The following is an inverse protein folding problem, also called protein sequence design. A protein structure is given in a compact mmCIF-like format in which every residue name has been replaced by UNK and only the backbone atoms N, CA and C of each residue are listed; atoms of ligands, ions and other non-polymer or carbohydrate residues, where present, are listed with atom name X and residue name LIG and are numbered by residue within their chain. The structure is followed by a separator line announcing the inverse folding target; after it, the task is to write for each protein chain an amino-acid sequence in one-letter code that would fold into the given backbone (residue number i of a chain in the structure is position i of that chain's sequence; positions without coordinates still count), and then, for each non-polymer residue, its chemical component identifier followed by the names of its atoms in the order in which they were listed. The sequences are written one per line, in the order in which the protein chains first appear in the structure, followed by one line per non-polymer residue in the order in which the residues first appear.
data_IF_916559958365
#
_entry.id   IF_916559958365
#
_cell.length_a   1.000
_cell.length_b   1.000
_cell.length_c   1.000
_cell.angle_alpha   90.00
_cell.angle_beta   90.00
_cell.angle_gamma   90.00
#
_symmetry.space_group_name_H-M   'P 1'
#
loop_
_entity.id
_entity.type
_entity.pdbx_description
1 polymer ?
#
# COMPACT_ATOMS: atom_id res chain seq x y z
N UNK A 1 -14.49 -17.15 7.89
CA UNK A 1 -13.55 -16.43 8.67
C UNK A 1 -12.22 -16.37 7.98
N UNK A 2 -12.01 -17.81 6.87
CA UNK A 2 -10.55 -16.95 6.52
C UNK A 2 -10.87 -16.17 5.30
N UNK A 3 -11.42 -16.39 4.25
CA UNK A 3 -11.48 -15.71 3.32
C UNK A 3 -12.33 -14.13 3.09
N UNK A 4 -12.92 -14.10 4.41
CA UNK A 4 -13.53 -12.62 4.98
C UNK A 4 -12.08 -12.00 5.20
N UNK A 5 -10.85 -12.42 6.12
CA UNK A 5 -10.02 -12.15 6.28
C UNK A 5 -9.24 -11.60 4.95
N UNK A 6 -9.19 -12.22 4.03
CA UNK A 6 -8.42 -12.63 2.95
C UNK A 6 -8.97 -11.63 2.21
N UNK A 7 -10.33 -10.56 2.14
CA UNK A 7 -10.83 -9.96 1.38
C UNK A 7 -10.75 -8.40 2.06
N UNK A 8 -10.29 -8.18 3.18
CA UNK A 8 -10.56 -7.21 4.29
C UNK A 8 -9.20 -7.35 4.10
N UNK A 9 -7.97 -7.91 4.16
CA UNK A 9 -6.69 -7.55 3.80
C UNK A 9 -6.69 -7.12 2.19
N UNK A 10 -7.20 -7.86 0.93
CA UNK A 10 -7.01 -7.23 0.07
C UNK A 10 -7.67 -6.03 -0.41
N UNK A 11 -8.26 -5.64 0.36
CA UNK A 11 -9.13 -4.05 0.22
C UNK A 11 -8.35 -3.01 0.72
N UNK A 12 -7.80 -3.48 1.92
CA UNK A 12 -6.55 -2.78 2.53
C UNK A 12 -5.38 -2.55 2.11
N UNK A 13 -4.80 -3.52 0.69
CA UNK A 13 -3.76 -3.41 0.38
C UNK A 13 -3.90 -2.70 -1.28
N UNK A 14 -5.26 -2.68 -1.81
CA UNK A 14 -5.69 -1.73 -2.62
C UNK A 14 -5.94 -0.19 -2.67
N UNK A 15 -6.48 -0.43 -1.00
CA UNK A 15 -6.50 1.20 -0.78
C UNK A 15 -5.00 2.04 -0.66
N UNK A 16 -4.07 1.54 0.05
CA UNK A 16 -2.72 1.74 0.16
C UNK A 16 -2.16 1.89 -1.16
N UNK A 17 -2.13 0.59 -2.42
CA UNK A 17 -1.51 1.16 -3.36
C UNK A 17 -2.43 2.34 -3.91
N UNK A 18 -3.09 2.41 -3.97
CA UNK A 18 -4.41 4.09 -4.00
C UNK A 18 -3.31 5.14 -3.85
N UNK A 19 -3.30 5.34 -2.31
CA UNK A 19 -2.58 6.11 -2.02
C UNK A 19 -1.28 6.51 -2.47
N UNK A 20 -0.45 5.57 -2.51
CA UNK A 20 0.53 5.47 -2.97
C UNK A 20 0.65 5.84 -4.76
N UNK A 21 -0.28 5.72 -5.33
CA UNK A 21 -0.44 6.25 -6.57
C UNK A 21 -0.69 5.36 -7.59
N UNK A 22 -0.45 4.01 -6.99
CA UNK A 22 -0.54 2.64 -7.75
C UNK A 22 -2.34 2.05 -8.38
N UNK A 23 -2.54 2.44 -9.34
CA UNK A 23 -3.88 1.67 -9.75
C UNK A 23 -4.27 0.65 -9.45
N UNK A 24 -4.69 0.07 -8.58
CA UNK A 24 -4.83 -1.55 -8.49
C UNK A 24 -5.47 -2.48 -9.72
N UNK A 25 -6.87 -1.59 -10.00
CA UNK A 25 -6.87 -2.08 -11.67
C UNK A 25 -5.71 -2.30 -12.87
N UNK A 26 -5.31 -1.54 -12.78
CA UNK A 26 -3.95 -1.39 -13.71
C UNK A 26 -3.01 -2.70 -13.69
N UNK A 27 -3.04 -3.24 -12.25
CA UNK A 27 -1.79 -3.93 -11.90
C UNK A 27 -2.88 -5.36 -12.15
N UNK A 28 -3.75 -5.43 -11.82
CA UNK A 28 -4.59 -6.78 -11.92
C UNK A 28 -4.77 -7.10 -13.06
N UNK A 29 -5.03 -5.85 -14.27
CA UNK A 29 -5.29 -6.16 -15.73
C UNK A 29 -3.39 -6.89 -16.35
N UNK A 30 -2.72 -5.89 -15.72
CA UNK A 30 -1.48 -6.50 -15.98
C UNK A 30 -1.32 -7.58 -15.62
N UNK A 31 -1.29 -8.28 -14.14
CA UNK A 31 -1.39 -9.77 -13.72
C UNK A 31 -2.10 -10.58 -14.69
N UNK A 32 -3.40 -10.40 -15.05
CA UNK A 32 -4.27 -10.96 -15.96
C UNK A 32 -3.60 -11.79 -17.18
N UNK A 33 -3.21 -10.51 -17.74
CA UNK A 33 -2.15 -10.54 -19.39
C UNK A 33 -1.38 -11.62 -18.96
N UNK A 34 -0.50 -11.24 -17.99
CA UNK A 34 0.82 -12.36 -17.69
C UNK A 34 0.44 -13.77 -17.96
N UNK A 35 -0.77 -14.03 -16.77
CA UNK A 35 -1.29 -15.42 -16.81
C UNK A 35 -2.18 -15.94 -17.72
N UNK A 36 -2.73 -15.24 -18.57
CA UNK A 36 -3.79 -15.65 -19.50
C UNK A 36 -5.07 -15.66 -18.69
N UNK A 37 -5.13 -15.71 -17.74
CA UNK A 37 -6.25 -16.37 -16.74
C UNK A 37 -6.78 -15.41 -15.48
N UNK A 38 -7.66 -15.26 -14.83
CA UNK A 38 -7.66 -13.95 -13.99
C UNK A 38 -7.00 -14.43 -12.75
N UNK A 39 -6.10 -13.51 -12.32
CA UNK A 39 -5.62 -13.68 -10.69
C UNK A 39 -6.13 -14.29 -9.53
N UNK A 40 -6.09 -15.17 -8.77
CA UNK A 40 -6.54 -15.09 -7.59
C UNK A 40 -6.14 -13.91 -6.25
N UNK A 41 -7.09 -13.81 -5.27
CA UNK A 41 -6.87 -12.73 -4.13
C UNK A 41 -4.94 -12.55 -3.84
N UNK A 42 -4.67 -14.05 -3.85
CA UNK A 42 -3.05 -14.14 -3.59
C UNK A 42 -2.05 -13.67 -4.47
N UNK A 43 -2.46 -13.78 -5.49
CA UNK A 43 -1.33 -13.36 -7.06
C UNK A 43 -1.90 -11.49 -7.22
N UNK A 44 -2.91 -11.39 -6.79
CA UNK A 44 -3.49 -9.54 -6.52
C UNK A 44 -2.43 -9.16 -5.84
N UNK A 45 -2.54 -9.48 -4.50
CA UNK A 45 -1.83 -8.87 -3.49
C UNK A 45 -0.39 -9.06 -3.61
N UNK A 46 0.21 -10.13 -4.19
CA UNK A 46 1.38 -10.43 -4.21
C UNK A 46 2.37 -9.10 -5.77
N UNK A 47 1.25 -9.13 -6.69
CA UNK A 47 1.38 -8.34 -8.06
C UNK A 47 1.51 -7.15 -7.03
N UNK A 48 0.27 -6.24 -6.16
CA UNK A 48 0.31 -5.31 -5.29
C UNK A 48 1.75 -4.62 -4.89
N UNK A 49 1.41 -5.83 -4.11
CA UNK A 49 3.01 -5.30 -2.87
C UNK A 49 4.50 -5.64 -4.13
N UNK A 50 4.85 -6.05 -4.94
CA UNK A 50 5.78 -5.91 -6.26
C UNK A 50 5.71 -4.44 -6.31
N UNK A 51 4.35 -4.02 -6.88
CA UNK A 51 4.83 -2.62 -7.50
C UNK A 51 4.91 -1.74 -6.82
N UNK A 52 4.34 -1.94 -5.32
CA UNK A 52 4.53 -1.29 -3.85
C UNK A 52 6.35 -1.16 -3.19
N UNK A 53 6.92 -2.46 -3.57
CA UNK A 53 8.36 -2.38 -3.65
C UNK A 53 8.86 -1.53 -4.36
N UNK A 54 8.67 -2.03 -5.76
CA UNK A 54 9.20 -1.11 -7.26
C UNK A 54 9.61 0.13 -6.70
N UNK A 55 8.06 0.86 -6.64
CA UNK A 55 8.06 2.27 -6.16
C UNK A 55 8.72 2.78 -5.01
N UNK A 56 9.03 2.03 -3.71
CA UNK A 56 10.04 2.28 -2.99
C UNK A 56 11.77 2.18 -2.76
N UNK A 57 11.67 0.93 -4.16
CA UNK A 57 13.32 1.08 -4.54
C UNK A 57 13.53 2.07 -5.66
N UNK A 58 12.90 2.60 -5.87
CA UNK A 58 12.79 3.82 -7.05
C UNK A 58 12.71 5.24 -6.81
N UNK A 59 11.54 5.45 -5.41
CA UNK A 59 11.81 6.84 -4.61
C UNK A 59 12.97 6.74 -3.48
N UNK A 60 13.41 7.47 -3.41
CA UNK A 60 14.13 7.45 -1.63
C UNK A 60 12.99 8.13 -1.01
N UNK A 61 11.97 8.33 -1.61
CA UNK A 61 10.84 8.74 -0.41
C UNK A 61 10.43 7.78 0.13
N UNK A 62 10.94 7.66 1.80
CA UNK A 62 10.33 6.54 2.53
C UNK A 62 8.77 7.05 3.04
N UNK A 63 8.38 6.65 2.54
CA UNK A 63 6.82 6.51 3.18
C UNK A 63 6.74 4.98 4.09
N UNK A 64 5.91 5.49 4.91
CA UNK A 64 5.70 4.34 6.06
C UNK A 64 3.98 4.53 6.50
N UNK A 65 3.65 3.25 7.04
CA UNK A 65 2.47 3.15 7.97
C UNK A 65 2.49 3.34 9.30
N UNK A 66 2.17 3.70 10.16
CA UNK A 66 2.42 3.67 11.78
C UNK A 66 0.83 3.96 12.06
N UNK A 67 1.02 3.36 13.70
CA UNK A 67 -0.25 3.42 14.50
C UNK A 67 0.14 4.95 14.96
N UNK A 68 -1.32 5.44 15.47
CA UNK A 68 -1.87 6.62 16.31
C UNK A 68 -0.38 7.24 16.88
N UNK A 69 -0.04 6.34 17.65
CA UNK A 69 0.66 5.96 19.35
C UNK A 69 2.13 6.57 18.72
N UNK A 70 2.34 5.86 17.55
CA UNK A 70 3.93 6.44 16.66
C UNK A 70 4.29 7.29 15.69
N UNK A 71 3.12 8.04 15.44
CA UNK A 71 2.76 8.90 14.55
C UNK A 71 3.62 10.45 15.33
N UNK A 72 3.48 10.54 16.41
CA UNK A 72 3.97 11.83 17.26
C UNK A 72 4.96 12.07 17.56
N UNK A 73 6.13 11.02 17.43
CA UNK A 73 7.44 10.81 17.30
C UNK A 73 7.88 10.99 15.14
N UNK A 74 7.15 10.49 14.51
CA UNK A 74 7.59 10.60 13.04
C UNK A 74 7.58 11.92 13.03
N UNK A 75 6.41 12.77 13.59
CA UNK A 75 6.36 14.28 13.05
C UNK A 75 7.25 15.13 13.71
N UNK A 76 7.48 14.73 14.68
CA UNK A 76 8.78 15.36 15.04
C UNK A 76 10.27 14.91 14.81
N UNK A 77 10.03 13.75 14.22
CA UNK A 77 11.49 13.44 13.20
C UNK A 77 11.37 14.38 11.84
N UNK A 78 10.43 15.14 11.61
CA UNK A 78 10.21 15.68 10.27
C UNK A 78 9.79 15.14 9.16
N UNK A 79 8.54 13.76 9.44
CA UNK A 79 7.91 13.64 8.91
C UNK A 79 6.21 13.90 8.51
N UNK A 80 5.22 13.90 7.47
CA UNK A 80 4.53 14.94 7.22
C UNK A 80 3.04 13.50 7.17
N UNK A 81 2.07 13.92 7.93
CA UNK A 81 0.92 12.91 7.68
C UNK A 81 0.17 13.11 5.52
N UNK A 82 0.42 11.57 5.43
CA UNK A 82 -0.38 11.73 4.22
C UNK A 82 -1.24 11.36 3.83
N UNK A 83 -2.12 10.26 4.31
CA UNK A 83 -3.07 9.65 4.26
C UNK A 83 -3.72 9.03 5.85
N UNK A 84 -4.71 8.67 6.13
CA UNK A 84 -5.54 8.29 7.25
C UNK A 84 -6.46 7.21 6.87
N UNK A 85 -5.99 6.24 7.30
CA UNK A 85 -6.36 4.48 6.43
C UNK A 85 -7.68 4.28 7.56
N UNK A 86 -8.73 3.66 7.21
CA UNK A 86 -10.04 3.49 7.79
C UNK A 86 -10.24 2.35 9.22
N UNK A 87 -8.76 1.71 9.05
CA UNK A 87 -8.23 1.23 10.26
C UNK A 87 -7.63 1.54 11.25
N UNK A 88 -7.69 2.81 11.32
CA UNK A 88 -6.79 3.76 12.26
C UNK A 88 -5.49 3.87 12.18
N UNK A 89 -4.83 3.11 10.68
CA UNK A 89 -3.32 2.97 10.35
C UNK A 89 -2.96 5.15 9.70
N UNK A 90 -2.11 5.41 9.67
CA UNK A 90 -1.43 6.60 9.09
C UNK A 90 -0.47 6.00 8.16
N UNK A 91 -0.47 6.62 7.31
CA UNK A 91 0.37 7.01 6.23
C UNK A 91 1.72 7.95 6.09
N UNK A 92 2.84 8.13 6.52
CA UNK A 92 3.67 9.21 6.77
C UNK A 92 4.76 9.40 5.34
N UNK A 93 5.26 10.45 5.58
CA UNK A 93 6.01 10.52 4.28
C UNK A 93 7.39 11.57 4.80
N UNK A 94 8.28 11.13 4.53
CA UNK A 94 9.45 12.33 4.87
C UNK A 94 9.18 13.53 4.35
N UNK A 95 9.61 14.54 4.90
CA UNK A 95 9.44 15.70 4.38
C UNK A 95 11.37 16.45 3.95
N UNK A 96 11.43 15.61 2.21
CA UNK A 96 12.80 16.28 1.80
C UNK A 96 12.54 17.49 1.71
N UNK A 97 13.34 18.53 3.01
CA UNK A 97 13.63 19.79 2.88
C UNK A 97 14.42 19.68 2.38
#
# INVERSE_FOLDING_TARGET
MEEMRKEIALEAIRRFAEALGINPMRIRIEKQKELGREPNPEEEIQALQNEIKKLRAGSNDPKKIVSEEELERYLAEGWDVQLILPSGKIIIKRSST
#
